data_IF_924444018770
#
_entry.id   IF_924444018770
#
_cell.length_a   1.000
_cell.length_b   1.000
_cell.length_c   1.000
_cell.angle_alpha   90.00
_cell.angle_beta   90.00
_cell.angle_gamma   90.00
#
_symmetry.space_group_name_H-M   'P 1'
#
loop_
_entity.id
_entity.type
_entity.pdbx_description
1 polymer ?
#
# COMPACT_ATOMS: atom_id res chain seq x y z
N UNK A 1 33.11 1.04 12.77
CA UNK A 1 32.29 0.09 13.70
C UNK A 1 31.10 1.02 13.99
N UNK A 2 29.41 -0.06 14.01
CA UNK A 2 28.63 0.58 13.80
C UNK A 2 28.15 1.12 14.57
N UNK A 3 27.15 2.53 15.13
CA UNK A 3 27.02 3.10 16.23
C UNK A 3 26.36 2.06 16.90
N UNK A 4 26.23 2.47 18.49
CA UNK A 4 25.33 1.39 19.32
C UNK A 4 23.97 1.77 19.00
N UNK A 5 23.32 0.97 19.45
CA UNK A 5 21.72 0.44 19.13
C UNK A 5 21.30 1.18 20.39
N UNK A 6 21.06 2.47 20.50
CA UNK A 6 20.50 3.25 21.35
C UNK A 6 18.82 2.68 21.52
N UNK A 7 18.50 2.51 22.69
CA UNK A 7 16.89 2.20 23.33
C UNK A 7 16.54 3.46 23.04
N UNK A 8 15.12 4.22 22.62
CA UNK A 8 14.73 5.18 22.72
C UNK A 8 12.97 5.32 23.29
N UNK A 9 12.57 5.73 24.20
CA UNK A 9 11.30 5.37 24.97
C UNK A 9 10.48 6.65 23.96
N UNK A 10 9.26 6.07 23.30
CA UNK A 10 8.71 7.14 22.62
C UNK A 10 7.74 7.86 23.44
N UNK A 11 7.78 9.34 23.26
CA UNK A 11 6.81 9.78 24.59
C UNK A 11 5.51 9.84 23.79
N UNK A 12 4.58 9.27 24.65
CA UNK A 12 3.31 9.49 24.37
C UNK A 12 3.01 11.16 23.89
N UNK A 13 1.96 11.18 22.83
CA UNK A 13 1.99 12.63 22.64
C UNK A 13 0.09 13.06 23.09
N UNK A 14 0.06 13.60 23.86
CA UNK A 14 -1.17 14.35 24.77
C UNK A 14 -1.57 15.22 23.71
N UNK A 15 -2.50 16.06 23.36
CA UNK A 15 -4.22 14.84 23.93
C UNK A 15 -4.28 14.14 22.27
N UNK A 16 -5.09 13.12 22.78
CA UNK A 16 -5.41 11.74 21.94
C UNK A 16 -7.02 11.97 22.08
N UNK A 17 -7.31 12.11 20.71
CA UNK A 17 -9.20 12.03 20.40
C UNK A 17 -9.32 10.94 20.42
N UNK A 18 -9.32 9.67 21.46
CA UNK A 18 -9.65 8.22 21.03
C UNK A 18 -10.90 7.95 22.14
N UNK A 19 -11.97 6.86 21.08
CA UNK A 19 -12.67 6.43 21.76
C UNK A 19 -12.72 6.76 23.35
N UNK A 20 -13.72 6.69 24.38
CA UNK A 20 -13.91 6.83 25.66
C UNK A 20 -14.27 5.21 26.51
N UNK A 21 -14.65 4.33 25.99
CA UNK A 21 -15.02 2.59 25.65
C UNK A 21 -13.54 2.13 25.60
N UNK A 22 -12.78 2.88 24.78
CA UNK A 22 -11.25 2.37 24.95
C UNK A 22 -10.34 2.13 25.93
N UNK A 23 -9.79 0.75 26.67
CA UNK A 23 -8.89 0.70 27.60
C UNK A 23 -8.18 1.28 27.68
N UNK A 24 -7.65 2.45 28.73
CA UNK A 24 -6.12 3.28 29.21
C UNK A 24 -4.97 2.76 28.51
N UNK A 25 -5.03 1.40 28.52
CA UNK A 25 -3.51 0.94 27.99
C UNK A 25 -3.66 0.89 26.38
N UNK A 26 -4.53 0.92 25.78
CA UNK A 26 -5.30 0.44 24.41
C UNK A 26 -4.43 2.33 24.29
N UNK A 27 -5.36 2.96 24.43
CA UNK A 27 -5.03 4.56 24.65
C UNK A 27 -3.48 5.13 24.54
N UNK A 28 -2.69 4.79 25.61
CA UNK A 28 -1.36 5.00 25.09
C UNK A 28 -0.87 4.50 24.12
N UNK A 29 -1.01 3.38 24.13
CA UNK A 29 -0.26 2.05 23.14
C UNK A 29 -0.44 2.95 21.66
N UNK A 30 -1.69 3.78 21.26
CA UNK A 30 -1.69 4.19 20.42
C UNK A 30 -1.14 5.55 20.16
N UNK A 31 -1.38 6.17 20.94
CA UNK A 31 -0.68 7.57 21.09
C UNK A 31 0.69 7.11 20.68
N UNK A 32 1.72 6.41 21.20
CA UNK A 32 2.63 6.29 21.06
C UNK A 32 3.12 5.73 19.99
N UNK A 33 2.19 5.42 19.03
CA UNK A 33 2.33 4.98 17.75
C UNK A 33 1.95 5.94 16.47
N UNK A 34 1.05 6.88 17.02
CA UNK A 34 0.85 8.01 16.07
C UNK A 34 -0.88 8.14 15.87
N UNK A 35 -1.50 7.27 16.61
CA UNK A 35 -3.16 7.32 16.37
C UNK A 35 -3.57 8.03 17.45
N UNK A 36 -3.67 9.65 16.92
CA UNK A 36 -4.35 10.15 17.44
C UNK A 36 -6.23 10.27 17.80
N UNK A 37 -6.40 10.05 16.60
CA UNK A 37 -7.88 9.88 16.62
C UNK A 37 -9.02 8.70 16.30
N UNK A 38 -10.16 8.45 16.57
CA UNK A 38 -10.89 7.20 15.98
C UNK A 38 -10.96 6.93 14.68
N UNK A 39 -10.64 7.88 13.74
CA UNK A 39 -10.24 7.94 12.08
C UNK A 39 -9.22 6.97 11.89
N UNK A 40 -8.47 7.24 12.92
CA UNK A 40 -6.89 6.41 12.54
C UNK A 40 -6.91 5.00 12.52
N UNK A 41 -7.92 4.36 13.59
CA UNK A 41 -8.60 3.39 14.08
C UNK A 41 -9.09 2.29 12.60
N UNK A 42 -9.57 3.22 11.91
CA UNK A 42 -10.11 2.57 10.46
C UNK A 42 -9.36 1.46 10.09
N UNK A 43 -9.77 -0.15 9.87
CA UNK A 43 -9.00 -0.59 9.03
C UNK A 43 -9.97 -1.38 7.70
N UNK A 44 -10.21 -0.95 7.61
CA UNK A 44 -11.41 -1.48 5.89
C UNK A 44 -10.88 -0.75 5.27
N UNK A 45 -11.23 -0.73 3.62
CA UNK A 45 -10.98 -0.12 2.66
C UNK A 45 -11.39 1.33 2.80
N UNK A 46 -12.53 1.67 3.37
CA UNK A 46 -12.79 2.50 3.79
C UNK A 46 -11.89 3.72 4.10
N UNK A 47 -10.64 3.24 4.78
CA UNK A 47 -9.88 4.25 5.45
C UNK A 47 -8.81 4.51 4.74
N UNK A 48 -8.81 3.84 3.26
CA UNK A 48 -7.78 3.47 2.64
C UNK A 48 -7.53 5.49 2.14
N UNK A 49 -6.32 6.01 1.65
CA UNK A 49 -6.58 7.05 0.67
C UNK A 49 -6.70 7.12 -0.31
N UNK A 50 -7.48 8.15 -0.76
CA UNK A 50 -8.03 8.14 -2.68
C UNK A 50 -6.23 7.89 -3.23
N UNK A 51 -7.36 7.02 -4.42
CA UNK A 51 -6.05 6.60 -5.07
C UNK A 51 -5.28 8.07 -5.97
N UNK A 52 -6.56 8.68 -6.00
CA UNK A 52 -5.82 10.21 -6.93
C UNK A 52 -4.83 10.98 -6.49
N UNK A 53 -4.49 11.05 -4.97
CA UNK A 53 -3.23 11.00 -4.89
C UNK A 53 -2.24 10.01 -5.32
N UNK A 54 -1.56 9.16 -5.57
CA UNK A 54 -0.75 8.32 -6.43
C UNK A 54 -0.22 9.39 -7.31
N UNK A 55 1.34 9.54 -7.55
CA UNK A 55 1.79 10.70 -8.38
C UNK A 55 1.78 9.99 -9.60
N UNK A 56 1.37 10.91 -10.34
CA UNK A 56 1.05 10.35 -11.90
C UNK A 56 -0.13 8.78 -12.39
N UNK A 57 -0.90 9.08 -11.46
CA UNK A 57 -1.92 7.80 -11.58
C UNK A 57 -3.18 8.46 -12.70
N UNK A 58 -3.31 9.65 -13.04
CA UNK A 58 -4.23 9.73 -14.45
C UNK A 58 -3.57 9.58 -15.72
N UNK A 59 -2.08 9.74 -15.75
CA UNK A 59 -1.26 9.64 -17.05
C UNK A 59 -0.76 8.04 -17.08
N UNK A 60 -0.54 7.56 -16.19
CA UNK A 60 -0.37 5.92 -15.89
C UNK A 60 -1.91 5.27 -16.36
N UNK A 61 -3.18 5.68 -15.58
CA UNK A 61 -4.15 5.03 -16.38
C UNK A 61 -4.25 5.19 -17.87
N UNK A 62 -4.50 6.36 -18.23
CA UNK A 62 -4.48 6.57 -19.90
C UNK A 62 -3.60 6.05 -20.70
N UNK A 63 -2.80 5.79 -20.34
CA UNK A 63 -1.71 4.94 -21.05
C UNK A 63 -2.31 3.74 -21.07
N UNK A 64 -2.58 2.97 -19.82
CA UNK A 64 -3.02 1.21 -19.78
C UNK A 64 -4.09 1.58 -20.73
N UNK A 65 -5.19 2.27 -20.67
CA UNK A 65 -6.43 2.22 -21.50
C UNK A 65 -6.23 1.95 -22.56
N UNK A 66 -5.14 2.93 -23.48
CA UNK A 66 -5.02 3.15 -24.72
C UNK A 66 -4.18 1.90 -24.80
N UNK A 67 -3.51 1.26 -24.30
CA UNK A 67 -2.74 0.23 -24.52
C UNK A 67 -3.67 -1.59 -24.30
N UNK A 68 -4.68 -1.20 -23.34
CA UNK A 68 -5.88 -1.95 -23.31
C UNK A 68 -6.59 -2.02 -24.74
N UNK A 69 -6.95 -0.53 -25.61
CA UNK A 69 -7.74 -0.28 -26.63
C UNK A 69 -7.34 -0.82 -27.93
N UNK A 70 -5.93 -0.46 -27.86
CA UNK A 70 -4.58 -1.03 -29.22
C UNK A 70 -4.03 -2.43 -29.28
N UNK A 71 -4.99 -3.32 -28.24
CA UNK A 71 -4.02 -4.98 -27.93
C UNK A 71 -2.60 -5.13 -28.13
N UNK A 72 -1.84 -4.06 -27.14
CA UNK A 72 -0.36 -3.51 -26.77
C UNK A 72 -0.36 -4.57 -26.34
N UNK A 73 0.70 -5.02 -26.20
CA UNK A 73 1.33 -6.17 -25.37
C UNK A 73 1.69 -5.71 -24.34
N UNK A 74 1.30 -5.91 -22.92
CA UNK A 74 1.62 -5.55 -21.64
C UNK A 74 2.72 -6.67 -20.64
N UNK A 75 3.46 -6.09 -20.30
CA UNK A 75 4.68 -6.98 -19.58
C UNK A 75 4.62 -6.47 -18.13
N UNK A 76 4.14 -6.91 -17.01
CA UNK A 76 4.13 -6.44 -15.94
C UNK A 76 5.58 -6.87 -15.01
N UNK A 77 6.38 -6.38 -14.90
CA UNK A 77 7.23 -6.43 -13.96
C UNK A 77 7.35 -6.47 -12.37
N UNK A 78 7.46 -7.37 -11.71
CA UNK A 78 7.58 -7.46 -10.59
C UNK A 78 9.05 -7.59 -9.55
N UNK A 79 8.58 -7.07 -8.25
CA UNK A 79 9.87 -7.70 -7.30
C UNK A 79 9.85 -9.16 -6.89
N UNK A 80 10.58 -9.68 -6.21
CA UNK A 80 10.94 -11.24 -5.74
C UNK A 80 10.10 -11.62 -4.98
N UNK A 81 9.70 -10.66 -3.79
CA UNK A 81 9.71 -10.72 -2.46
C UNK A 81 8.11 -10.73 -2.73
N UNK A 82 7.58 -11.30 -1.83
CA UNK A 82 5.95 -11.66 -1.49
C UNK A 82 5.11 -10.33 -1.93
N UNK A 83 5.76 -8.92 -1.39
CA UNK A 83 4.66 -7.93 -2.10
C UNK A 83 4.72 -7.61 -3.58
N UNK A 84 6.14 -7.93 -3.81
CA UNK A 84 6.48 -8.13 -6.14
C UNK A 84 5.55 -8.92 -6.39
N UNK A 85 5.73 -10.12 -5.80
CA UNK A 85 4.93 -11.70 -6.50
C UNK A 85 3.53 -11.33 -6.83
N UNK A 86 2.79 -10.86 -5.00
CA UNK A 86 1.32 -10.89 -5.13
C UNK A 86 0.68 -9.82 -5.63
N UNK A 87 1.23 -8.77 -5.93
CA UNK A 87 1.42 -7.61 -7.26
C UNK A 87 0.99 -7.60 -8.85
N UNK A 88 2.35 -8.46 -8.66
CA UNK A 88 2.36 -9.30 -10.52
C UNK A 88 1.29 -9.91 -10.51
N UNK A 89 1.23 -10.72 -9.99
CA UNK A 89 -0.51 -11.80 -10.21
C UNK A 89 -1.65 -11.11 -9.88
N UNK A 90 -1.82 -9.98 -9.25
CA UNK A 90 -3.00 -9.49 -8.68
C UNK A 90 -3.24 -7.95 -10.30
N UNK A 91 -2.13 -7.91 -10.82
CA UNK A 91 -2.20 -7.19 -12.02
C UNK A 91 -2.49 -7.57 -13.41
N UNK A 92 -2.08 -8.96 -13.28
CA UNK A 92 -2.14 -10.11 -14.36
C UNK A 92 -3.37 -10.42 -14.56
N UNK A 93 -4.07 -11.32 -13.34
CA UNK A 93 -5.68 -11.65 -13.28
C UNK A 93 -6.61 -10.14 -13.62
N UNK A 94 -6.27 -8.76 -13.61
CA UNK A 94 -7.17 -7.83 -13.32
C UNK A 94 -6.97 -7.27 -14.91
N UNK A 95 -5.91 -6.99 -15.42
CA UNK A 95 -5.91 -7.17 -16.79
C UNK A 95 -6.57 -7.57 -17.64
N UNK A 96 -6.10 -9.18 -17.63
CA UNK A 96 -6.87 -10.32 -18.11
C UNK A 96 -8.68 -10.29 -17.66
N UNK A 97 -8.76 -10.30 -16.51
CA UNK A 97 -10.59 -9.63 -16.50
C UNK A 97 -10.82 -8.56 -17.64
N UNK A 98 -10.22 -7.82 -16.97
CA UNK A 98 -10.30 -6.44 -17.98
C UNK A 98 -10.30 -6.91 -19.67
N UNK A 99 -10.07 -7.66 -20.15
CA UNK A 99 -10.00 -8.02 -21.57
C UNK A 99 -8.77 -8.09 -22.18
N UNK A 100 -7.60 -8.02 -21.71
CA UNK A 100 -6.67 -8.20 -21.64
C UNK A 100 -5.85 -8.91 -22.00
N UNK A 101 -5.88 -10.13 -23.25
CA UNK A 101 -5.61 -11.40 -23.59
C UNK A 101 -3.50 -10.96 -23.85
N UNK A 102 -3.41 -9.88 -24.39
CA UNK A 102 -2.01 -10.10 -24.38
C UNK A 102 -1.16 -9.02 -23.64
N UNK A 103 -1.28 -10.03 -22.34
CA UNK A 103 -0.22 -9.70 -20.78
C UNK A 103 0.23 -10.95 -20.34
N UNK A 104 1.49 -10.89 -20.33
CA UNK A 104 2.95 -11.23 -19.55
C UNK A 104 3.45 -11.15 -18.06
N UNK A 105 4.22 -11.98 -17.41
CA UNK A 105 5.24 -10.81 -16.19
C UNK A 105 6.36 -11.76 -16.23
N UNK A 106 7.09 -10.69 -15.83
CA UNK A 106 8.48 -11.11 -15.32
C UNK A 106 8.75 -10.90 -13.51
N UNK A 107 9.69 -12.11 -13.34
CA UNK A 107 9.60 -11.50 -11.97
C UNK A 107 11.37 -12.11 -12.25
N UNK A 108 12.60 -10.98 -11.94
CA UNK A 108 13.96 -11.30 -11.79
C UNK A 108 13.77 -12.05 -10.72
N UNK A 109 14.87 -13.51 -11.25
CA UNK A 109 15.24 -14.26 -10.29
C UNK A 109 16.55 -13.55 -9.28
N UNK A 110 16.28 -13.69 -8.09
CA UNK A 110 18.27 -13.08 -7.53
C UNK A 110 19.04 -14.44 -7.75
N UNK A 111 19.85 -13.43 -8.58
CA UNK A 111 21.30 -14.15 -9.21
C UNK A 111 20.90 -15.06 -10.33
#
# INVERSE_FOLDING_TARGET
MKAPIKLRRREAVEPVDLPDDLPALLKRLYASRGVRRAEDLERSVKGMLPWQQLSGIEKATEMLYNALREGTRIVVVGDFDADGATSTALSVLSLRALGCDNVTYLVPKPF
#
